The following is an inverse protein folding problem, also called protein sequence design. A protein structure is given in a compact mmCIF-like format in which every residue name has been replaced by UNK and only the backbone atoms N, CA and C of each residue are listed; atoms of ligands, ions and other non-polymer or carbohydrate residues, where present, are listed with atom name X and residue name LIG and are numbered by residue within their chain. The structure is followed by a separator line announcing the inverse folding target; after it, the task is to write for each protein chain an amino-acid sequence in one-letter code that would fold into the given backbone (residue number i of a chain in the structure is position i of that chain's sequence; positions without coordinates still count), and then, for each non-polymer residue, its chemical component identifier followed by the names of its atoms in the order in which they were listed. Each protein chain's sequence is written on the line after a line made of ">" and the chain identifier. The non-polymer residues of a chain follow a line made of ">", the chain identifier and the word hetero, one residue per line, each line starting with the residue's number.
data_IF_944031610814
#
_entry.id   IF_944031610814
#
_cell.length_a   1.000
_cell.length_b   1.000
_cell.length_c   1.000
_cell.angle_alpha   90.00
_cell.angle_beta   90.00
_cell.angle_gamma   90.00
#
_symmetry.space_group_name_H-M   'P 1'
#
loop_
_entity.id
_entity.type
_entity.pdbx_description
1 polymer ?
#
# COMPACT_ATOMS: atom_id res chain seq x y z
N UNK A 1 -8.56 49.98 -7.11
CA UNK A 1 -8.50 48.71 -6.12
C UNK A 1 -9.66 47.67 -7.51
N UNK A 2 -8.38 46.92 -7.63
CA UNK A 2 -8.94 45.64 -8.94
C UNK A 2 -8.20 44.96 -7.46
N UNK A 3 -9.44 44.32 -7.10
CA UNK A 3 -9.44 42.96 -6.45
C UNK A 3 -8.96 41.46 -6.54
N UNK A 4 -7.91 41.35 -6.95
CA UNK A 4 -7.40 40.04 -7.64
C UNK A 4 -8.21 38.93 -6.76
N UNK A 5 -8.95 39.05 -7.86
CA UNK A 5 -9.73 37.38 -7.74
C UNK A 5 -8.86 36.06 -8.21
N UNK A 6 -8.35 35.42 -7.33
CA UNK A 6 -7.53 34.62 -7.39
C UNK A 6 -8.53 33.38 -7.70
N UNK A 7 -8.83 32.82 -8.90
CA UNK A 7 -9.57 31.13 -9.24
C UNK A 7 -9.11 30.21 -8.14
N UNK A 8 -9.94 30.15 -7.38
CA UNK A 8 -9.88 29.00 -6.41
C UNK A 8 -10.15 28.04 -7.20
N UNK A 9 -9.21 27.69 -7.99
CA UNK A 9 -9.26 26.09 -8.89
C UNK A 9 -9.77 25.42 -8.25
N UNK A 10 -10.75 24.74 -8.66
CA UNK A 10 -11.76 23.82 -8.06
C UNK A 10 -11.03 22.53 -7.99
N UNK A 11 -11.47 21.70 -6.71
CA UNK A 11 -10.91 20.66 -6.36
C UNK A 11 -11.33 19.86 -7.11
N UNK A 12 -10.34 18.92 -7.57
CA UNK A 12 -10.66 17.48 -8.51
C UNK A 12 -11.09 16.48 -7.58
N UNK A 13 -11.72 16.20 -7.49
CA UNK A 13 -12.65 14.91 -6.41
C UNK A 13 -12.13 13.77 -7.07
N UNK A 14 -11.39 13.57 -8.70
CA UNK A 14 -11.32 11.84 -8.82
C UNK A 14 -11.07 11.01 -8.13
N UNK A 15 -9.47 11.62 -7.59
CA UNK A 15 -8.60 10.52 -6.86
C UNK A 15 -9.12 10.44 -5.56
N UNK A 16 -10.34 11.40 -5.30
CA UNK A 16 -10.45 10.83 -3.55
C UNK A 16 -11.50 9.98 -4.16
N UNK A 17 -12.44 9.98 -5.25
CA UNK A 17 -13.56 8.78 -5.56
C UNK A 17 -12.85 7.88 -5.34
N UNK A 18 -11.68 7.86 -6.25
CA UNK A 18 -10.83 6.55 -6.32
C UNK A 18 -10.50 5.81 -5.35
N UNK A 19 -9.71 6.38 -4.41
CA UNK A 19 -9.29 6.19 -3.25
C UNK A 19 -10.47 5.55 -1.64
N UNK A 20 -11.44 6.03 -2.42
CA UNK A 20 -12.81 5.47 -1.72
C UNK A 20 -13.06 4.44 -2.47
N UNK A 21 -13.39 3.82 -3.08
CA UNK A 21 -13.81 2.73 -4.30
C UNK A 21 -12.43 1.86 -3.51
N UNK A 22 -11.05 2.25 -3.87
CA UNK A 22 -9.85 0.79 -3.58
C UNK A 22 -10.13 0.43 -2.12
N UNK A 23 -10.53 1.58 -0.98
CA UNK A 23 -10.67 1.13 0.35
C UNK A 23 -11.24 0.31 0.43
N UNK A 24 -12.77 0.49 0.10
CA UNK A 24 -13.91 -0.47 0.07
C UNK A 24 -13.30 -1.97 -0.16
N UNK A 25 -12.83 -2.09 -1.40
CA UNK A 25 -12.33 -3.19 -1.80
C UNK A 25 -11.44 -4.16 -0.82
N UNK A 26 -10.51 -3.14 -0.51
CA UNK A 26 -9.82 -4.03 0.03
C UNK A 26 -9.76 -4.40 1.64
N UNK A 27 -11.06 -3.33 2.12
CA UNK A 27 -11.62 -3.98 3.76
C UNK A 27 -12.30 -5.32 2.98
N UNK A 28 -13.49 -5.45 2.20
CA UNK A 28 -14.20 -6.38 1.33
C UNK A 28 -13.67 -7.90 1.49
N UNK A 29 -12.71 -7.73 0.23
CA UNK A 29 -11.37 -8.12 0.04
C UNK A 29 -10.82 -9.64 1.41
N UNK A 30 -10.17 -8.63 2.49
CA UNK A 30 -10.06 -9.14 3.37
C UNK A 30 -11.38 -9.52 4.70
N UNK A 31 -12.03 -8.90 4.30
CA UNK A 31 -13.70 -9.90 5.46
C UNK A 31 -13.98 -11.26 5.19
N UNK A 32 -14.21 -11.14 3.52
CA UNK A 32 -14.57 -12.30 2.68
C UNK A 32 -13.35 -13.08 3.15
N UNK A 33 -11.85 -13.14 2.67
CA UNK A 33 -11.20 -14.06 2.93
C UNK A 33 -10.68 -15.26 3.79
N UNK A 34 -11.14 -13.95 5.65
CA UNK A 34 -11.27 -14.81 6.77
C UNK A 34 -12.20 -15.87 7.04
N UNK A 35 -13.44 -15.50 5.81
CA UNK A 35 -15.16 -15.98 6.12
C UNK A 35 -14.80 -17.27 5.48
N UNK A 36 -13.18 -17.69 5.11
CA UNK A 36 -13.31 -18.99 4.30
C UNK A 36 -13.24 -19.08 3.36
N UNK A 37 -14.12 -17.78 1.95
CA UNK A 37 -14.49 -18.32 1.25
C UNK A 37 -13.67 -17.71 -0.48
N UNK A 38 -12.82 -18.17 0.01
CA UNK A 38 -11.01 -17.80 -1.08
C UNK A 38 -11.08 -18.91 -2.05
N UNK A 39 -11.84 -20.05 -2.04
CA UNK A 39 -11.90 -21.22 -2.87
C UNK A 39 -11.56 -20.82 -4.33
N UNK A 40 -11.00 -21.30 -5.39
CA UNK A 40 -10.83 -21.04 -6.36
C UNK A 40 -12.21 -21.84 -7.05
N UNK A 41 -12.51 -21.25 -8.27
CA UNK A 41 -13.91 -22.13 -8.76
C UNK A 41 -15.07 -21.85 -7.66
N UNK A 42 -15.38 -20.58 -7.03
CA UNK A 42 -16.21 -19.63 -6.45
C UNK A 42 -16.27 -18.11 -7.16
N UNK A 43 -17.57 -17.85 -6.34
CA UNK A 43 -17.68 -16.38 -6.26
C UNK A 43 -16.89 -15.60 -5.71
N UNK A 44 -16.51 -16.05 -4.47
CA UNK A 44 -15.56 -15.27 -3.65
C UNK A 44 -14.07 -15.40 -4.10
N UNK A 45 -13.64 -16.45 -4.70
CA UNK A 45 -12.42 -16.38 -5.37
C UNK A 45 -12.03 -15.57 -6.31
N UNK A 46 -13.51 -15.41 -7.76
CA UNK A 46 -13.67 -14.49 -8.84
C UNK A 46 -13.98 -13.20 -8.10
N UNK A 47 -14.31 -12.64 -7.12
CA UNK A 47 -14.50 -11.61 -6.33
C UNK A 47 -13.09 -10.85 -6.21
N UNK A 48 -12.21 -11.89 -5.39
CA UNK A 48 -10.51 -11.87 -5.10
C UNK A 48 -10.05 -11.52 -6.18
N UNK A 49 -9.98 -12.34 -7.36
CA UNK A 49 -9.48 -12.42 -8.24
C UNK A 49 -9.27 -10.34 -8.88
N UNK A 50 -10.68 -10.32 -8.99
CA UNK A 50 -11.22 -8.70 -9.54
C UNK A 50 -10.38 -8.03 -8.70
N UNK A 51 -10.23 -7.74 -7.23
CA UNK A 51 -10.07 -6.63 -6.13
C UNK A 51 -8.63 -6.87 -6.05
N UNK A 52 -7.62 -7.80 -6.46
CA UNK A 52 -6.17 -7.98 -5.75
C UNK A 52 -5.78 -7.75 -7.47
N UNK A 53 -6.74 -7.79 -8.56
CA UNK A 53 -5.99 -6.88 -9.83
C UNK A 53 -5.99 -5.72 -10.16
N UNK A 54 -6.32 -4.90 -9.59
CA UNK A 54 -6.53 -3.66 -8.77
C UNK A 54 -5.98 -2.49 -7.90
N UNK A 55 -6.64 -3.45 -6.50
CA UNK A 55 -6.67 -2.24 -5.64
C UNK A 55 -4.66 -1.82 -5.22
N UNK A 56 -3.86 -2.61 -4.92
CA UNK A 56 -2.73 -1.59 -4.48
C UNK A 56 -2.30 -0.91 -5.70
N UNK A 57 -2.10 -1.69 -6.74
CA UNK A 57 -1.56 -0.66 -8.14
C UNK A 57 -2.33 -0.09 -8.40
N UNK A 58 -3.68 0.33 -7.50
CA UNK A 58 -4.41 1.82 -7.82
C UNK A 58 -4.06 2.64 -6.89
N UNK A 59 -4.07 2.08 -5.44
CA UNK A 59 -3.18 3.18 -4.23
C UNK A 59 -1.81 3.77 -4.92
N UNK A 60 -0.88 2.71 -5.37
CA UNK A 60 0.37 2.69 -5.39
C UNK A 60 0.53 4.09 -6.86
N UNK A 61 -0.95 3.76 -8.00
CA UNK A 61 -0.56 4.49 -9.35
C UNK A 61 -1.14 6.16 -8.44
N UNK A 62 -1.73 5.98 -7.76
CA UNK A 62 -2.65 7.12 -7.40
C UNK A 62 -1.55 8.06 -6.29
N UNK A 63 -0.89 7.15 -5.13
CA UNK A 63 0.19 7.95 -4.26
C UNK A 63 1.42 8.08 -5.67
N UNK A 64 2.16 7.73 -6.42
CA UNK A 64 2.95 8.43 -7.48
C UNK A 64 2.08 9.78 -8.06
N UNK A 65 0.97 9.53 -8.67
CA UNK A 65 0.72 10.44 -8.79
C UNK A 65 0.85 12.12 -8.02
N UNK A 66 0.50 12.12 -6.34
CA UNK A 66 1.02 12.84 -5.74
C UNK A 66 2.06 12.79 -5.25
N UNK A 67 3.00 12.05 -5.72
CA UNK A 67 4.59 12.30 -5.51
C UNK A 67 5.06 13.22 -6.18
N UNK A 68 4.86 14.68 -7.00
CA UNK A 68 5.81 15.16 -7.91
C UNK A 68 6.54 16.19 -7.14
N UNK A 69 6.26 16.78 -5.98
CA UNK A 69 7.29 17.41 -5.18
C UNK A 69 8.33 16.50 -4.39
N UNK A 70 9.12 15.94 -4.71
CA UNK A 70 10.12 14.46 -4.44
C UNK A 70 10.88 14.90 -3.35
N UNK A 71 10.83 16.42 -2.99
CA UNK A 71 11.81 16.77 -1.35
C UNK A 71 10.76 16.57 -0.13
N UNK A 72 9.53 16.97 -0.73
CA UNK A 72 8.92 17.18 0.38
C UNK A 72 7.94 15.44 0.46
N UNK A 73 8.19 14.42 -0.22
CA UNK A 73 8.15 13.21 -0.26
C UNK A 73 9.03 12.40 0.89
N UNK A 74 10.76 12.28 0.25
CA UNK A 74 11.18 12.53 0.96
C UNK A 74 11.51 12.57 2.67
N UNK A 75 11.17 13.76 2.71
CA UNK A 75 11.42 14.61 3.94
C UNK A 75 10.06 13.96 5.03
N UNK A 76 9.14 13.35 4.72
CA UNK A 76 8.02 13.07 5.25
C UNK A 76 7.99 11.20 4.94
N UNK A 77 9.07 10.76 4.19
CA UNK A 77 8.97 9.33 4.23
C UNK A 77 8.80 8.75 5.11
N UNK A 78 9.67 8.95 6.05
CA UNK A 78 9.97 8.29 7.77
C UNK A 78 8.82 8.73 8.44
N UNK A 79 8.56 9.92 8.70
CA UNK A 79 7.31 10.08 9.79
C UNK A 79 5.71 9.55 9.35
N UNK A 80 5.56 9.72 8.32
CA UNK A 80 4.24 9.41 7.38
C UNK A 80 3.87 7.76 7.19
N UNK A 81 5.18 6.85 7.14
CA UNK A 81 5.01 5.86 6.64
C UNK A 81 6.03 5.00 7.44
N UNK A 82 7.08 5.22 7.28
CA UNK A 82 8.17 3.95 8.66
C UNK A 82 7.76 4.44 9.66
N UNK A 83 7.47 5.02 10.37
CA UNK A 83 7.63 5.56 11.92
C UNK A 83 5.98 4.75 12.36
N UNK A 84 4.57 4.95 11.22
CA UNK A 84 3.58 3.83 12.12
C UNK A 84 3.46 2.66 11.21
N UNK A 85 4.45 1.99 10.41
CA UNK A 85 4.82 0.84 10.59
C UNK A 85 5.09 0.21 11.64
N UNK A 86 6.65 0.64 12.13
CA UNK A 86 7.43 0.15 13.45
C UNK A 86 6.82 0.45 14.95
N UNK A 87 5.57 1.46 14.78
CA UNK A 87 4.64 1.02 15.79
C UNK A 87 3.31 0.44 15.65
N UNK A 88 2.78 0.27 14.40
CA UNK A 88 1.10 -0.82 13.85
C UNK A 88 1.98 -1.81 14.47
N UNK A 89 3.50 -2.23 14.03
CA UNK A 89 3.65 -4.02 14.06
C UNK A 89 3.54 -4.43 15.58
N UNK A 90 4.15 -3.62 16.55
CA UNK A 90 3.79 -4.28 17.53
C UNK A 90 2.22 -4.24 18.19
N UNK A 91 1.70 -3.19 17.85
CA UNK A 91 0.29 -3.05 18.38
C UNK A 91 -0.52 -3.96 17.48
N UNK A 92 -0.31 -4.21 16.21
CA UNK A 92 -1.35 -5.58 15.74
C UNK A 92 -0.80 -6.93 16.23
N UNK A 93 0.45 -6.85 16.72
CA UNK A 93 0.87 -8.36 17.17
C UNK A 93 0.06 -8.44 18.77
N UNK A 94 -0.13 -7.33 19.40
CA UNK A 94 -0.39 -7.74 21.02
C UNK A 94 -2.27 -7.69 20.46
N UNK A 95 -2.83 -7.27 19.56
CA UNK A 95 -4.12 -7.75 18.90
C UNK A 95 -4.28 -9.22 19.35
N UNK A 96 -3.34 -10.09 18.46
CA UNK A 96 -2.77 -11.37 17.73
C UNK A 96 -3.00 -12.14 18.88
N UNK A 97 -2.02 -11.58 19.62
CA UNK A 97 -1.80 -12.53 21.31
C UNK A 97 -3.02 -12.48 22.03
N UNK A 98 -4.00 -11.32 22.06
CA UNK A 98 -5.27 -11.79 22.76
C UNK A 98 -6.17 -12.50 22.27
N UNK A 99 -6.00 -12.58 20.86
CA UNK A 99 -7.29 -13.08 20.09
C UNK A 99 -6.61 -14.73 19.83
N UNK A 100 -5.72 -14.90 19.64
CA UNK A 100 -4.64 -16.55 19.14
C UNK A 100 -4.07 -16.91 20.17
N UNK A 101 -3.93 -18.39 20.32
CA UNK A 101 -2.81 -18.55 21.23
C UNK A 101 -1.49 -19.10 20.74
N UNK A 102 -1.06 -18.99 19.53
CA UNK A 102 0.11 -19.38 19.04
C UNK A 102 0.63 -18.45 17.71
N UNK A 103 1.05 -17.28 18.15
CA UNK A 103 1.12 -16.18 17.98
C UNK A 103 2.97 -15.65 18.25
N UNK A 104 3.93 -15.88 16.86
CA UNK A 104 4.93 -15.15 17.27
C UNK A 104 5.21 -13.62 16.46
N UNK A 105 6.16 -12.83 17.16
CA UNK A 105 6.11 -11.38 16.62
C UNK A 105 7.69 -11.43 16.12
N UNK A 106 7.21 -10.94 14.61
CA UNK A 106 8.36 -10.53 13.46
C UNK A 106 8.21 -9.38 12.88
N UNK A 107 9.25 -8.23 13.03
CA UNK A 107 9.50 -7.08 12.17
C UNK A 107 9.67 -7.70 10.86
N UNK A 108 10.22 -8.45 10.51
CA UNK A 108 11.03 -8.69 9.38
C UNK A 108 9.89 -9.07 8.19
N UNK A 109 8.70 -9.41 8.85
CA UNK A 109 7.45 -10.26 8.25
C UNK A 109 6.60 -9.37 8.36
N UNK A 110 6.01 -8.12 7.05
CA UNK A 110 5.12 -7.38 7.61
C UNK A 110 3.67 -7.92 7.91
N UNK A 111 3.01 -7.63 9.10
CA UNK A 111 1.82 -8.23 9.20
C UNK A 111 0.76 -7.85 8.49
N UNK A 112 0.34 -8.93 7.64
CA UNK A 112 -1.16 -8.70 7.15
C UNK A 112 -0.57 -7.22 5.92
N UNK A 113 -1.79 -6.53 5.78
CA UNK A 113 -1.78 -4.73 5.18
C UNK A 113 -0.62 -3.87 5.28
N UNK A 114 0.32 -4.28 6.56
CA UNK A 114 0.97 -3.19 6.85
C UNK A 114 2.52 -2.99 5.91
N UNK A 115 2.70 -4.30 5.11
CA UNK A 115 4.03 -4.41 4.15
C UNK A 115 3.50 -2.68 3.23
N UNK A 116 2.08 -2.54 3.13
CA UNK A 116 2.29 -0.98 2.01
C UNK A 116 2.66 0.16 2.79
N UNK A 117 3.05 0.10 3.78
CA UNK A 117 3.43 1.27 5.02
C UNK A 117 5.26 1.35 4.36
N UNK A 118 5.76 0.26 4.52
CA UNK A 118 6.93 -0.27 3.95
C UNK A 118 7.12 0.16 2.53
N UNK A 119 6.65 -0.18 1.84
CA UNK A 119 6.60 0.13 0.28
C UNK A 119 6.22 1.17 -0.11
N UNK A 120 5.49 2.15 0.82
CA UNK A 120 5.59 3.22 0.54
C UNK A 120 6.51 4.37 1.22
N UNK A 121 6.88 3.92 2.21
CA UNK A 121 8.17 4.63 2.93
C UNK A 121 9.37 4.65 2.10
N UNK A 122 9.96 2.92 0.76
CA UNK A 122 10.96 2.72 0.06
C UNK A 122 10.68 3.60 -1.17
N UNK A 123 9.66 3.40 -1.49
CA UNK A 123 8.94 4.35 -2.72
C UNK A 123 9.62 6.11 -2.88
N UNK A 124 8.78 6.56 -1.90
CA UNK A 124 8.49 8.45 -1.30
C UNK A 124 10.09 8.55 -1.02
N UNK A 125 10.49 7.82 -0.41
CA UNK A 125 12.13 7.98 -0.05
C UNK A 125 13.21 8.37 -1.23
N UNK A 126 12.99 7.13 -2.15
CA UNK A 126 13.53 7.16 -3.50
C UNK A 126 13.29 8.00 -4.58
N UNK A 127 12.24 8.27 -4.42
CA UNK A 127 11.49 9.15 -5.67
C UNK A 127 12.03 9.88 -6.12
N UNK A 128 13.02 11.12 -5.57
CA UNK A 128 14.24 11.80 -5.77
C UNK A 128 14.66 11.40 -7.11
N UNK A 129 15.39 10.00 -6.28
CA UNK A 129 16.52 9.91 -7.61
C UNK A 129 15.95 8.74 -8.46
N UNK A 130 14.78 7.91 -8.37
CA UNK A 130 14.40 7.44 -9.01
C UNK A 130 13.55 8.05 -10.33
N UNK A 131 13.05 9.07 -10.19
CA UNK A 131 12.61 10.01 -10.69
C UNK A 131 14.00 10.65 -12.33
N UNK A 132 15.11 10.40 -11.90
CA UNK A 132 16.21 10.92 -12.64
C UNK A 132 16.76 9.72 -13.65
N UNK A 133 16.17 8.77 -13.39
CA UNK A 133 16.47 7.36 -14.02
C UNK A 133 15.64 7.27 -15.35
N UNK A 134 16.66 7.05 -16.59
CA UNK A 134 16.00 7.27 -17.77
C UNK A 134 15.64 5.89 -18.01
N UNK A 135 14.29 5.69 -18.52
CA UNK A 135 13.87 4.44 -18.84
C UNK A 135 12.99 3.81 -17.71
N UNK A 136 12.89 4.31 -16.30
CA UNK A 136 12.48 4.02 -15.31
C UNK A 136 11.47 3.50 -15.16
N UNK A 137 10.42 3.55 -16.00
CA UNK A 137 8.69 2.42 -15.96
C UNK A 137 9.49 1.13 -16.54
N UNK A 138 9.99 1.30 -18.15
CA UNK A 138 10.85 0.25 -18.20
C UNK A 138 12.25 -0.79 -17.39
N UNK A 139 12.46 -0.35 -17.08
CA UNK A 139 13.10 -0.66 -15.96
C UNK A 139 12.85 -1.46 -14.67
N UNK A 140 11.07 -0.75 -14.31
CA UNK A 140 10.38 -1.09 -12.75
C UNK A 140 9.22 -2.51 -13.62
N UNK A 141 8.76 -1.97 -14.85
CA UNK A 141 8.16 -3.47 -15.44
C UNK A 141 9.23 -4.04 -15.66
N UNK A 142 10.36 -4.18 -15.86
CA UNK A 142 11.05 -5.60 -15.88
C UNK A 142 11.26 -5.66 -14.55
N UNK A 143 11.64 -5.05 -13.65
CA UNK A 143 12.07 -5.79 -12.47
C UNK A 143 10.91 -6.68 -11.61
N UNK A 144 9.53 -6.36 -11.81
CA UNK A 144 8.20 -6.69 -11.88
C UNK A 144 8.13 -8.04 -12.32
N UNK A 145 8.62 -8.27 -13.12
CA UNK A 145 9.08 -9.65 -14.18
C UNK A 145 9.96 -10.54 -13.82
N UNK A 146 11.36 -9.87 -13.73
CA UNK A 146 12.27 -10.24 -13.18
C UNK A 146 12.33 -10.62 -11.64
N UNK A 147 11.82 -10.19 -10.56
CA UNK A 147 11.74 -10.32 -9.11
C UNK A 147 11.42 -11.79 -8.90
N UNK A 148 10.38 -12.37 -9.42
CA UNK A 148 9.66 -13.94 -9.24
C UNK A 148 10.66 -15.39 -9.39
N UNK A 149 11.73 -14.55 -10.11
CA UNK A 149 13.11 -15.69 -10.10
C UNK A 149 14.05 -15.62 -9.24
N UNK A 150 13.70 -14.23 -8.28
CA UNK A 150 14.66 -14.72 -7.02
C UNK A 150 13.82 -15.33 -5.73
N UNK A 151 13.39 -16.49 -5.45
CA UNK A 151 13.22 -16.81 -4.45
C UNK A 151 13.43 -15.95 -3.21
N UNK A 152 14.50 -15.74 -2.86
CA UNK A 152 15.29 -14.45 -1.78
C UNK A 152 14.12 -13.33 -1.71
N UNK A 153 13.32 -13.00 -3.07
CA UNK A 153 12.95 -11.39 -2.82
C UNK A 153 11.61 -11.63 -2.23
N UNK A 154 11.40 -12.54 -1.34
CA UNK A 154 9.75 -13.10 -0.49
C UNK A 154 9.09 -11.77 -0.20
N UNK A 155 8.89 -12.40 1.33
CA UNK A 155 7.77 -11.44 2.17
C UNK A 155 8.75 -10.63 3.22
N UNK A 156 10.06 -11.21 3.30
CA UNK A 156 10.93 -10.42 4.18
C UNK A 156 10.69 -8.79 3.59
N UNK A 157 10.57 -8.01 4.82
CA UNK A 157 10.42 -6.58 4.52
C UNK A 157 9.51 -6.34 3.19
N UNK A 158 9.10 -6.94 2.62
CA UNK A 158 8.05 -6.84 1.26
C UNK A 158 9.14 -6.87 0.30
N UNK A 159 10.43 -7.41 -0.19
CA UNK A 159 11.14 -6.66 -0.67
C UNK A 159 10.27 -7.18 -2.21
N UNK A 160 10.13 -8.74 -2.00
CA UNK A 160 9.11 -8.93 -3.57
C UNK A 160 8.10 -8.04 -4.15
N UNK A 161 7.12 -7.34 -3.11
CA UNK A 161 6.24 -6.34 -3.40
C UNK A 161 6.81 -5.08 -3.84
N UNK A 162 7.89 -4.70 -3.45
CA UNK A 162 9.01 -4.04 -3.31
C UNK A 162 8.98 -3.24 -4.79
N UNK A 163 9.50 -4.81 -5.64
CA UNK A 163 9.52 -5.08 -6.52
C UNK A 163 8.85 -5.02 -7.69
N UNK A 164 7.64 -5.99 -7.06
CA UNK A 164 6.48 -5.98 -8.04
C UNK A 164 5.88 -4.98 -8.30
N UNK A 165 5.57 -4.11 -7.26
CA UNK A 165 5.01 -2.74 -7.61
C UNK A 165 5.26 -1.31 -8.09
N UNK A 166 6.81 -1.56 -8.25
CA UNK A 166 7.34 -0.56 -8.19
C UNK A 166 6.56 0.39 -9.77
N UNK A 167 6.32 -0.57 -10.73
CA UNK A 167 6.16 -0.24 -11.56
C UNK A 167 4.86 0.89 -12.10
N UNK A 168 3.69 0.36 -10.69
CA UNK A 168 2.13 1.70 -10.87
C UNK A 168 2.82 2.68 -10.29
N UNK A 169 4.10 2.54 -9.30
CA UNK A 169 4.29 4.22 -8.49
C UNK A 169 5.01 4.76 -9.55
N UNK A 170 5.54 4.21 -10.35
CA UNK A 170 6.36 5.05 -11.38
C UNK A 170 5.20 5.64 -11.96
N UNK A 171 4.62 5.09 -12.97
CA UNK A 171 3.44 5.56 -13.71
C UNK A 171 2.51 6.49 -12.96
N UNK A 172 2.28 6.27 -11.96
CA UNK A 172 1.68 7.29 -11.69
C UNK A 172 2.61 9.06 -11.29
N UNK A 173 3.99 8.26 -10.96
CA UNK A 173 4.87 9.48 -10.58
C UNK A 173 5.23 10.17 -12.39
N UNK A 174 4.98 9.52 -13.30
CA UNK A 174 5.00 10.24 -14.67
C UNK A 174 3.61 10.57 -15.33
N UNK A 175 2.65 10.20 -14.68
CA UNK A 175 1.81 10.68 -15.29
C UNK A 175 1.35 11.81 -14.54
N UNK A 176 0.86 12.84 -15.93
CA UNK A 176 0.13 14.32 -15.75
C UNK A 176 -1.51 14.23 -16.06
N UNK A 177 -2.23 15.75 -15.91
CA UNK A 177 -3.33 15.61 -16.12
C UNK A 177 -4.02 15.25 -17.39
N UNK A 178 -3.00 15.63 -18.19
CA UNK A 178 -3.33 15.64 -19.90
C UNK A 178 -3.71 14.34 -19.97
N UNK A 179 -2.78 13.19 -18.92
CA UNK A 179 -2.76 12.06 -19.42
C UNK A 179 -4.22 11.27 -19.09
N UNK A 180 -4.75 11.46 -17.70
CA UNK A 180 -6.09 11.30 -17.25
C UNK A 180 -7.18 11.83 -17.85
N UNK A 181 -7.33 12.89 -18.50
CA UNK A 181 -8.00 13.81 -19.52
C UNK A 181 -8.26 12.61 -20.50
N UNK A 182 -6.83 12.42 -21.41
CA UNK A 182 -7.27 11.69 -22.72
C UNK A 182 -8.07 10.03 -22.16
N UNK A 183 -7.18 9.35 -20.94
CA UNK A 183 -8.15 8.36 -20.55
C UNK A 183 -9.76 8.65 -20.21
N UNK A 184 -10.15 9.50 -19.53
CA UNK A 184 -11.78 9.77 -19.63
C UNK A 184 -12.10 10.28 -20.90
N UNK A 185 -11.85 10.80 -21.73
CA UNK A 185 -12.19 10.78 -23.45
C UNK A 185 -12.04 9.56 -23.80
N UNK A 186 -11.61 8.69 -23.55
CA UNK A 186 -11.69 6.92 -24.08
C UNK A 186 -13.33 7.38 -24.61
N UNK A 187 -13.97 6.74 -25.17
CA UNK A 187 -15.74 6.54 -25.84
C UNK A 187 -16.11 5.06 -24.47
N UNK A 188 -16.87 5.68 -23.88
CA UNK A 188 -17.60 4.73 -23.12
C UNK A 188 -18.32 3.73 -23.56
N UNK A 189 -18.85 3.30 -24.36
CA UNK A 189 -18.84 2.20 -25.15
C UNK A 189 -17.61 1.02 -24.72
N UNK A 190 -16.39 1.56 -25.57
CA UNK A 190 -15.11 0.87 -25.15
C UNK A 190 -14.49 0.37 -23.67
N UNK A 191 -15.34 1.34 -23.20
CA UNK A 191 -14.48 1.13 -21.48
C UNK A 191 -15.68 0.48 -20.77
N UNK A 192 -16.70 0.09 -21.64
CA UNK A 192 -17.86 -1.00 -20.75
C UNK A 192 -17.38 -2.07 -21.75
N UNK A 193 -17.32 -2.54 -23.02
CA UNK A 193 -16.77 -3.58 -23.43
C UNK A 193 -15.35 -3.99 -22.92
N UNK A 194 -14.37 -2.81 -21.98
CA UNK A 194 -13.17 -3.73 -21.91
C UNK A 194 -13.85 -3.93 -20.56
N UNK A 195 -14.29 -3.50 -19.80
CA UNK A 195 -15.00 -3.96 -18.47
C UNK A 195 -15.58 -5.31 -18.72
N UNK A 196 -16.56 -5.44 -19.03
CA UNK A 196 -17.00 -6.81 -19.36
C UNK A 196 -15.77 -7.90 -20.08
N UNK A 197 -14.96 -7.72 -20.90
CA UNK A 197 -14.10 -8.85 -21.08
C UNK A 197 -13.05 -8.75 -20.17
N UNK A 198 -13.00 -8.05 -19.10
CA UNK A 198 -11.93 -8.36 -17.52
C UNK A 198 -12.69 -8.80 -16.64
N UNK A 199 -14.45 -8.76 -16.66
CA UNK A 199 -15.20 -9.65 -15.36
C UNK A 199 -15.35 -11.10 -16.21
N UNK A 200 -15.05 -11.01 -17.70
CA UNK A 200 -15.35 -12.65 -18.31
C UNK A 200 -13.89 -12.94 -18.05
N UNK A 201 -12.84 -12.50 -18.07
CA UNK A 201 -11.98 -12.90 -17.59
C UNK A 201 -11.42 -12.81 -16.88
N UNK A 202 -11.60 -12.95 -15.11
CA UNK A 202 -11.50 -13.14 -14.14
C UNK A 202 -12.52 -14.13 -13.63
N UNK A 203 -13.68 -14.23 -13.84
CA UNK A 203 -14.21 -15.59 -14.52
C UNK A 203 -13.66 -16.75 -14.84
N UNK A 204 -13.18 -16.49 -15.97
CA UNK A 204 -12.22 -17.87 -16.32
C UNK A 204 -11.00 -17.94 -15.29
N UNK A 205 -10.63 -16.93 -15.26
CA UNK A 205 -9.51 -17.28 -14.05
C UNK A 205 -9.83 -18.18 -13.12
N UNK A 206 -10.69 -17.60 -12.44
CA UNK A 206 -11.15 -18.01 -11.12
C UNK A 206 -12.02 -19.24 -11.08
N UNK A 207 -12.55 -19.84 -12.14
CA UNK A 207 -13.13 -21.20 -12.38
C UNK A 207 -12.12 -22.27 -13.80
N UNK A 208 -10.93 -22.41 -14.03
CA UNK A 208 -10.02 -22.87 -14.60
C UNK A 208 -8.81 -22.97 -13.96
N UNK A 209 -9.09 -22.17 -12.51
CA UNK A 209 -7.40 -22.34 -11.63
C UNK A 209 -6.38 -22.10 -12.20
N UNK A 210 -5.97 -22.07 -13.63
CA UNK A 210 -5.29 -21.71 -14.48
C UNK A 210 -3.83 -21.01 -14.31
N UNK A 211 -4.57 -20.21 -12.89
CA UNK A 211 -3.39 -19.41 -12.20
C UNK A 211 -3.54 -19.42 -10.28
N UNK A 212 -2.87 -19.88 -9.90
CA UNK A 212 -2.89 -19.61 -8.43
C UNK A 212 -3.31 -18.28 -8.10
N UNK A 213 -4.21 -18.02 -7.18
CA UNK A 213 -4.88 -17.18 -6.47
C UNK A 213 -3.83 -16.24 -5.83
N UNK A 214 -3.10 -17.08 -4.93
CA UNK A 214 -1.81 -15.92 -4.44
C UNK A 214 -0.72 -15.48 -5.02
N UNK A 215 -1.05 -15.57 -6.72
CA UNK A 215 -0.09 -15.01 -6.93
C UNK A 215 -0.43 -13.31 -7.75
N UNK A 216 -1.61 -13.24 -7.18
CA UNK A 216 -2.05 -12.01 -7.31
C UNK A 216 -1.57 -11.00 -6.14
N UNK A 217 -0.90 -11.61 -5.43
CA UNK A 217 -0.18 -11.42 -4.29
C UNK A 217 1.42 -10.29 -4.54
N UNK A 218 1.40 -10.74 -5.66
CA UNK A 218 3.08 -10.11 -6.50
C UNK A 218 4.06 -10.36 -5.72
N UNK A 219 3.97 -11.39 -4.55
CA UNK A 219 5.04 -11.31 -3.25
C UNK A 219 6.31 -12.24 -3.61
N UNK A 220 5.73 -13.51 -3.84
CA UNK A 220 6.12 -14.48 -4.15
C UNK A 220 7.31 -14.53 -5.32
N UNK A 221 8.35 -15.88 -5.16
CA UNK A 221 8.83 -16.36 -6.48
C UNK A 221 8.14 -17.50 -6.94
N UNK A 222 8.09 -17.66 -8.37
CA UNK A 222 7.99 -18.34 -8.95
C UNK A 222 7.97 -19.83 -8.88
N UNK A 223 9.19 -20.52 -7.99
CA UNK A 223 9.60 -21.91 -7.46
C UNK A 223 8.41 -21.87 -6.43
N UNK A 224 8.20 -21.51 -5.71
CA UNK A 224 7.01 -21.30 -4.95
C UNK A 224 5.23 -21.79 -5.28
N UNK A 225 5.24 -21.64 -6.70
CA UNK A 225 4.17 -22.18 -7.46
C UNK A 225 4.90 -23.09 -8.31
N UNK A 226 5.88 -24.11 -7.91
CA UNK A 226 6.29 -25.37 -8.94
C UNK A 226 6.40 -24.39 -10.64
N UNK A 227 6.61 -23.40 -10.92
CA UNK A 227 6.51 -22.94 -12.40
C UNK A 227 7.83 -22.17 -12.42
N UNK A 228 8.39 -22.69 -13.84
CA UNK A 228 9.62 -22.40 -14.47
C UNK A 228 9.16 -20.26 -14.62
N UNK A 229 10.31 -20.13 -14.77
CA UNK A 229 10.70 -18.73 -14.88
C UNK A 229 10.19 -18.18 -16.19
N UNK A 230 10.16 -18.62 -17.09
CA UNK A 230 9.21 -18.50 -18.48
C UNK A 230 8.02 -18.32 -18.12
N UNK A 231 7.58 -19.67 -17.53
CA UNK A 231 6.42 -19.15 -17.13
C UNK A 231 5.54 -18.36 -16.29
N UNK A 232 6.04 -18.06 -15.22
CA UNK A 232 6.26 -17.17 -14.12
C UNK A 232 6.65 -16.11 -14.47
N UNK A 233 7.16 -15.32 -15.47
CA UNK A 233 7.42 -14.05 -16.24
C UNK A 233 6.12 -13.48 -17.31
N UNK A 234 5.65 -14.89 -18.12
CA UNK A 234 4.31 -14.42 -19.28
C UNK A 234 3.36 -14.34 -17.95
N UNK A 235 2.93 -15.03 -16.80
CA UNK A 235 1.87 -15.13 -16.01
C UNK A 235 1.64 -13.60 -15.52
N UNK A 236 3.37 -13.09 -15.03
CA UNK A 236 3.35 -11.66 -14.46
C UNK A 236 3.16 -10.39 -15.36
N UNK A 237 3.54 -10.91 -16.47
CA UNK A 237 3.52 -10.17 -17.66
C UNK A 237 1.50 -9.87 -17.91
N UNK A 238 0.70 -10.79 -17.65
CA UNK A 238 -0.78 -10.89 -17.86
C UNK A 238 -1.22 -10.03 -16.81
N UNK A 239 -0.93 -10.35 -15.55
CA UNK A 239 -1.36 -9.84 -14.23
C UNK A 239 -1.20 -8.45 -14.35
N UNK A 240 0.22 -7.79 -15.02
CA UNK A 240 0.30 -6.50 -14.65
C UNK A 240 -0.34 -5.68 -16.04
N UNK A 241 -0.59 -6.07 -17.04
CA UNK A 241 -1.49 -5.73 -18.39
C UNK A 241 -2.91 -5.89 -17.80
N UNK A 242 -3.62 -6.80 -17.20
CA UNK A 242 -4.82 -6.83 -16.36
C UNK A 242 -5.16 -5.91 -15.20
N UNK A 243 -4.07 -5.77 -14.66
CA UNK A 243 -4.09 -4.04 -13.62
C UNK A 243 -3.81 -3.12 -14.33
N UNK A 244 -3.47 -3.00 -15.48
CA UNK A 244 -3.62 -1.25 -16.14
C UNK A 244 -4.88 -0.95 -16.78
N UNK A 245 -5.12 -2.56 -17.36
CA UNK A 245 -6.51 -2.16 -17.86
C UNK A 245 -7.60 -2.16 -16.61
N UNK A 246 -7.99 -2.69 -15.88
CA UNK A 246 -8.95 -2.45 -14.70
C UNK A 246 -8.29 -0.55 -14.28
N UNK A 247 -7.33 -0.53 -14.06
CA UNK A 247 -6.52 1.09 -13.64
C UNK A 247 -7.43 2.01 -14.73
N UNK A 248 -7.42 1.73 -15.95
CA UNK A 248 -8.03 2.42 -17.11
C UNK A 248 -9.34 2.55 -17.00
N UNK A 249 -10.34 1.52 -16.95
CA UNK A 249 -11.63 1.49 -16.61
C UNK A 249 -12.10 2.04 -15.62
N UNK A 250 -11.00 2.08 -13.96
CA UNK A 250 -11.44 3.31 -12.76
C UNK A 250 -11.16 4.65 -13.13
N UNK A 251 -9.82 4.80 -13.92
CA UNK A 251 -9.91 6.05 -13.90
C UNK A 251 -11.05 6.61 -14.90
N UNK A 252 -11.32 5.71 -15.96
CA UNK A 252 -12.27 6.76 -16.70
C UNK A 252 -13.96 7.04 -16.38
N UNK A 253 -14.15 5.16 -15.58
CA UNK A 253 -15.49 5.41 -15.25
C UNK A 253 -16.14 6.26 -13.80
N UNK A 254 -14.70 6.41 -13.34
CA UNK A 254 -14.48 7.21 -11.65
C UNK A 254 -15.20 8.62 -12.15
N UNK A 255 -16.56 9.19 -10.96
CA UNK A 255 -16.53 10.75 -11.56
C UNK A 255 -15.81 11.52 -10.43
N UNK A 256 -15.58 12.84 -11.22
CA UNK A 256 -14.84 13.97 -10.48
C UNK A 256 -14.99 15.10 -9.57
N UNK A 257 -16.68 14.77 -9.91
CA UNK A 257 -17.52 16.02 -9.34
C UNK A 257 -17.25 15.36 -7.38
N UNK A 258 -17.81 16.08 -6.73
CA UNK A 258 -17.67 15.92 -4.63
C UNK A 258 -18.92 14.99 -4.46
N UNK A 259 -18.61 13.80 -3.96
CA UNK A 259 -19.70 13.14 -3.79
C UNK A 259 -19.39 12.72 -2.50
N UNK A 260 -20.26 11.65 -1.82
CA UNK A 260 -20.19 11.03 -0.50
C UNK A 260 -18.71 9.98 -0.25
N UNK A 261 -18.21 9.57 -1.51
CA UNK A 261 -17.14 9.38 -1.43
C UNK A 261 -16.10 10.07 -1.33
N UNK A 262 -15.85 11.22 -1.80
CA UNK A 262 -14.46 11.77 -1.51
C UNK A 262 -14.29 12.31 0.11
N UNK A 263 -15.45 11.87 0.45
CA UNK A 263 -14.79 12.38 2.19
C UNK A 263 -14.12 11.24 2.96
N UNK A 264 -14.64 9.88 2.66
CA UNK A 264 -14.02 8.93 2.49
C UNK A 264 -12.61 9.00 2.31
N UNK A 265 -12.24 8.74 0.79
CA UNK A 265 -11.46 9.16 -0.32
C UNK A 265 -9.85 9.99 0.37
N UNK A 266 -10.64 10.67 1.39
CA UNK A 266 -9.61 11.79 1.92
C UNK A 266 -8.88 11.11 3.53
N UNK A 267 -9.54 10.01 4.12
CA UNK A 267 -9.17 9.64 4.97
C UNK A 267 -8.74 8.18 5.17
N UNK A 268 -8.63 7.77 3.76
CA UNK A 268 -8.41 6.26 3.54
C UNK A 268 -7.17 5.63 4.55
N UNK A 269 -6.94 6.58 5.22
CA UNK A 269 -5.15 5.65 5.78
C UNK A 269 -6.10 5.02 7.20
N UNK A 270 -6.53 5.83 7.73
CA UNK A 270 -7.60 5.11 9.07
C UNK A 270 -8.06 4.08 8.76
N UNK A 271 -9.08 4.38 8.41
CA UNK A 271 -9.76 3.03 7.60
C UNK A 271 -8.91 2.06 7.13
N UNK A 272 -7.47 1.98 6.31
CA UNK A 272 -6.57 0.73 6.27
C UNK A 272 -6.07 0.04 7.73
N UNK A 273 -5.47 1.03 8.45
CA UNK A 273 -5.10 0.41 9.85
C UNK A 273 -6.17 -0.05 10.45
N UNK A 274 -7.42 0.93 10.97
CA UNK A 274 -8.57 0.66 11.54
C UNK A 274 -9.31 -0.89 11.26
N UNK A 275 -8.87 -1.19 9.72
CA UNK A 275 -10.13 -2.65 9.72
C UNK A 275 -9.02 -4.09 9.85
N UNK A 276 -8.12 -3.82 10.14
CA UNK A 276 -6.82 -4.86 10.75
C UNK A 276 -7.35 -5.71 11.85
N UNK A 277 -7.85 -4.76 13.00
CA UNK A 277 -8.36 -5.72 14.31
C UNK A 277 -9.57 -6.03 13.93
N UNK A 278 -10.34 -5.52 13.23
CA UNK A 278 -11.93 -5.85 13.02
C UNK A 278 -11.88 -6.89 12.27
N UNK A 279 -10.59 -7.30 11.11
CA UNK A 279 -10.21 -8.42 10.41
C UNK A 279 -10.13 -10.00 11.66
N UNK A 280 -9.14 -9.58 12.78
CA UNK A 280 -8.76 -10.10 13.59
C UNK A 280 -9.70 -10.90 14.17
N UNK A 281 -10.77 -10.07 14.94
CA UNK A 281 -11.80 -10.14 15.54
C UNK A 281 -12.80 -10.82 15.03
N UNK A 282 -13.05 -10.75 13.52
CA UNK A 282 -13.82 -11.92 12.64
C UNK A 282 -13.29 -13.31 12.57
N UNK A 283 -12.04 -13.41 12.59
CA UNK A 283 -11.39 -14.87 12.56
C UNK A 283 -11.42 -15.57 13.90
N UNK A 284 -11.78 -14.91 14.77
CA UNK A 284 -11.28 -14.98 16.36
C UNK A 284 -12.76 -15.84 16.13
N UNK A 285 -13.79 -15.06 15.96
CA UNK A 285 -15.03 -15.44 16.49
C UNK A 285 -15.72 -16.48 15.46
N UNK A 286 -15.28 -16.70 14.22
CA UNK A 286 -15.15 -17.73 13.52
C UNK A 286 -16.60 -17.28 12.72
N UNK A 287 -16.87 -16.25 12.62
CA UNK A 287 -18.13 -15.16 12.00
C UNK A 287 -18.81 -15.68 10.94
N UNK A 288 -19.36 -16.43 10.14
CA UNK A 288 -20.16 -17.52 9.21
C UNK A 288 -19.10 -17.57 8.25
N UNK A 289 -18.57 -18.52 7.94
CA UNK A 289 -17.36 -19.03 6.72
C UNK A 289 -17.67 -19.88 5.96
N UNK A 290 -18.87 -20.35 5.56
CA UNK A 290 -19.59 -21.66 5.31
C UNK A 290 -19.33 -21.38 3.61
N UNK A 291 -19.62 -19.88 3.28
CA UNK A 291 -19.19 -19.82 1.54
C UNK A 291 -20.97 -19.43 1.45
N UNK A 292 -21.77 -19.67 2.03
CA UNK A 292 -23.37 -18.94 1.99
C UNK A 292 -23.22 -17.48 1.74
N UNK A 293 -24.50 -17.51 0.51
CA UNK A 293 -24.66 -15.95 0.57
C UNK A 293 -25.01 -15.11 1.64
N UNK A 294 -25.73 -15.08 2.98
CA UNK A 294 -25.73 -15.06 4.42
C UNK A 294 -23.86 -14.47 4.60
N UNK A 295 -22.69 -14.95 4.66
CA UNK A 295 -21.21 -14.97 4.37
C UNK A 295 -20.69 -13.18 4.14
N UNK A 296 -21.14 -13.81 2.80
CA UNK A 296 -21.14 -12.26 1.97
C UNK A 296 -21.35 -11.19 2.04
N UNK A 297 -22.98 -11.23 2.93
CA UNK A 297 -23.53 -10.06 2.61
C UNK A 297 -23.40 -9.57 4.03
N UNK A 298 -22.81 -10.41 5.39
CA UNK A 298 -22.40 -10.05 6.69
C UNK A 298 -21.08 -8.87 6.37
N UNK A 299 -20.04 -9.90 5.13
CA UNK A 299 -18.71 -9.30 4.74
C UNK A 299 -18.77 -7.72 4.39
N UNK A 300 -19.20 -7.75 3.52
CA UNK A 300 -20.15 -6.63 2.76
C UNK A 300 -20.74 -5.44 3.15
N UNK A 301 -21.39 -5.83 4.38
CA UNK A 301 -22.12 -5.22 5.39
C UNK A 301 -21.60 -4.81 5.97
N UNK A 302 -20.43 -5.29 6.77
CA UNK A 302 -19.44 -5.29 7.61
C UNK A 302 -18.05 -4.28 7.09
N UNK A 303 -17.77 -4.63 6.14
CA UNK A 303 -16.90 -4.00 5.65
C UNK A 303 -17.59 -2.01 5.07
N UNK A 304 -18.86 -1.81 4.95
CA UNK A 304 -19.62 -1.01 4.33
C UNK A 304 -19.36 -0.22 5.61
N UNK A 305 -19.90 -0.69 7.04
CA UNK A 305 -19.69 0.02 8.06
C UNK A 305 -18.54 -0.01 8.77
N UNK A 306 -17.31 -0.71 8.54
CA UNK A 306 -15.92 -0.16 8.79
C UNK A 306 -15.34 0.81 8.19
N UNK A 307 -15.61 1.08 6.64
CA UNK A 307 -15.65 1.81 5.98
C UNK A 307 -15.67 3.43 6.14
N UNK A 308 -17.43 3.37 6.73
CA UNK A 308 -17.96 4.16 6.95
C UNK A 308 -17.54 5.21 8.53
N UNK A 309 -17.57 3.97 9.31
CA UNK A 309 -17.11 4.41 10.48
C UNK A 309 -15.64 5.04 11.07
N UNK A 310 -14.85 4.24 10.28
CA UNK A 310 -13.19 4.57 10.60
C UNK A 310 -12.99 5.85 9.50
N UNK A 311 -13.58 5.91 8.37
CA UNK A 311 -13.26 7.26 7.62
C UNK A 311 -13.93 8.93 8.43
N UNK A 312 -14.43 8.21 9.46
CA UNK A 312 -15.01 9.60 10.48
C UNK A 312 -14.13 10.84 10.64
N UNK A 313 -13.92 11.70 10.33
CA UNK A 313 -13.07 13.05 10.70
C UNK A 313 -12.03 12.76 12.10
N UNK A 314 -13.20 12.37 13.28
CA UNK A 314 -12.79 12.17 14.87
C UNK A 314 -12.24 10.89 14.69
N UNK A 315 -12.05 9.80 13.93
CA UNK A 315 -10.76 8.40 13.99
C UNK A 315 -9.79 8.91 13.16
N UNK A 316 -9.47 9.73 12.24
CA UNK A 316 -8.85 10.60 11.44
C UNK A 316 -7.86 11.22 12.35
N UNK A 317 -8.44 12.06 13.32
CA UNK A 317 -8.06 13.10 14.23
C UNK A 317 -6.99 11.94 15.30
N UNK A 318 -8.01 11.06 15.72
CA UNK A 318 -7.73 10.20 17.02
C UNK A 318 -6.08 9.46 16.35
N UNK A 319 -6.68 8.87 15.35
CA UNK A 319 -5.26 8.49 14.71
C UNK A 319 -4.01 9.39 14.41
N UNK A 320 -4.38 10.41 14.08
CA UNK A 320 -3.25 11.64 13.86
C UNK A 320 -2.52 11.91 14.67
N UNK A 321 -3.27 12.21 16.18
CA UNK A 321 -2.88 12.51 17.26
C UNK A 321 -2.28 11.18 17.95
N UNK A 322 -2.40 10.29 18.16
CA UNK A 322 -1.76 9.21 18.76
C UNK A 322 -0.31 9.07 17.85
N UNK A 323 -0.55 9.07 16.22
CA UNK A 323 0.72 8.75 15.43
C UNK A 323 1.88 9.96 15.98
N UNK A 324 1.39 11.16 16.30
CA UNK A 324 2.24 12.45 16.41
C UNK A 324 3.02 12.05 17.76
N UNK A 325 1.68 12.15 19.29
CA UNK A 325 2.60 11.49 20.26
C UNK A 325 3.47 11.16 20.47
N UNK A 326 3.14 9.55 20.02
CA UNK A 326 4.44 8.70 20.11
C UNK A 326 6.19 9.13 18.81
N UNK A 327 5.49 10.11 17.48
CA UNK A 327 6.81 10.70 17.50
C UNK A 327 7.46 11.60 17.81
N UNK A 328 6.36 11.96 18.61
CA UNK A 328 7.37 13.42 19.19
C UNK A 328 8.03 12.77 20.78
N UNK A 329 7.85 11.35 21.12
CA UNK A 329 8.38 11.01 22.07
C UNK A 329 9.83 10.39 21.70
N UNK A 330 9.59 9.36 20.90
CA UNK A 330 10.81 9.12 19.97
C UNK A 330 11.93 10.00 18.99
N UNK A 331 11.00 11.39 18.77
CA UNK A 331 11.97 12.07 18.34
C UNK A 331 12.93 12.92 19.60
N UNK A 332 12.04 12.91 20.89
CA UNK A 332 12.82 13.49 22.09
C UNK A 332 14.08 12.36 21.98
N UNK A 333 13.83 11.35 22.43
CA UNK A 333 14.29 10.25 22.93
C UNK A 333 15.61 10.36 21.97
N UNK A 334 15.80 10.62 20.51
CA UNK A 334 16.72 10.12 19.81
C UNK A 334 17.29 11.24 20.06
N UNK A 335 16.91 12.62 19.69
CA UNK A 335 18.04 14.06 20.09
C UNK A 335 18.77 13.96 21.05
N UNK A 336 18.50 13.49 22.47
CA UNK A 336 18.70 13.48 23.65
C UNK A 336 19.90 12.22 23.63
N UNK A 337 19.80 10.99 22.29
CA UNK A 337 20.81 10.60 22.24
C UNK A 337 21.89 10.82 21.46
N UNK A 338 21.41 11.75 20.50
CA UNK A 338 22.79 12.17 19.88
C UNK A 338 22.80 13.35 20.43
N UNK A 339 22.89 14.20 21.29
CA UNK A 339 23.47 15.07 22.34
C UNK A 339 24.39 14.32 23.40
N UNK A 340 23.91 12.70 23.88
CA UNK A 340 25.05 12.43 24.67
C UNK A 340 26.08 11.64 24.21
N UNK A 341 26.21 11.10 22.60
CA UNK A 341 26.93 10.48 22.01
C UNK A 341 27.69 11.83 21.73
N UNK A 342 27.43 12.92 21.28
CA UNK A 342 28.13 14.46 21.06
C UNK A 342 28.70 14.35 21.97
N UNK A 343 28.81 14.88 23.16
CA UNK A 343 29.02 14.93 24.28
C UNK A 343 30.07 13.73 24.94
N UNK A 344 29.79 12.42 24.67
CA UNK A 344 31.06 11.60 24.68
C UNK A 344 32.20 11.64 24.13
N UNK A 345 31.98 11.89 22.79
CA UNK A 345 33.07 12.28 21.36
C UNK A 345 33.98 13.16 21.71
N UNK A 346 33.44 14.34 22.48
CA UNK A 346 34.05 15.58 22.85
C UNK A 346 34.58 15.29 24.06
N UNK A 347 34.46 14.41 24.81
CA UNK A 347 35.08 14.17 26.14
C UNK A 347 36.57 12.97 25.73
N UNK A 348 35.68 12.36 25.02
CA UNK A 348 36.85 11.39 24.48
C UNK A 348 37.96 11.81 23.72
N UNK A 349 37.91 12.61 22.84
CA UNK A 349 38.69 13.64 22.20
C UNK A 349 39.54 14.79 23.08
N UNK A 350 39.33 15.18 23.82
CA UNK A 350 39.58 15.85 25.18
C UNK A 350 40.48 15.03 25.77
N UNK A 351 40.18 13.71 26.04
CA UNK A 351 41.30 12.96 26.90
C UNK A 351 42.67 12.40 25.92
N UNK A 352 42.46 12.45 24.80
CA UNK A 352 43.80 11.86 24.16
C UNK A 352 43.96 13.44 23.64
N UNK A 353 43.43 14.84 24.22
CA UNK A 353 44.52 15.77 23.56
C UNK A 353 45.62 16.27 25.01
N UNK A 354 44.77 15.85 26.23
CA UNK A 354 45.53 16.17 27.77
C UNK A 354 46.70 15.12 27.47
N UNK A 355 46.87 13.81 27.15
CA UNK A 355 48.07 12.81 26.78
C UNK A 355 48.29 13.20 26.08
N UNK A 356 48.77 13.85 24.97
CA UNK A 356 49.65 14.34 24.10
C UNK A 356 50.14 15.34 24.45
N UNK A 357 49.65 16.32 25.35
CA UNK A 357 50.19 17.19 25.74
C UNK A 357 51.27 17.23 26.88
N UNK A 358 50.98 16.14 27.52
CA UNK A 358 51.74 15.40 28.80
C UNK A 358 53.37 14.85 28.37
N UNK A 359 53.23 14.10 27.24
CA UNK A 359 54.20 13.68 26.75
C UNK A 359 55.24 14.56 25.83
N UNK A 360 55.23 15.85 26.35
CA UNK A 360 56.11 17.15 25.31
C UNK A 360 57.00 17.55 25.93
N UNK A 361 56.96 17.60 27.77
CA UNK A 361 57.33 18.11 28.98
C UNK A 361 58.17 17.41 29.13
N UNK A 362 58.86 16.16 28.78
CA UNK A 362 59.81 15.41 29.51
C UNK A 362 60.95 15.07 28.17
N UNK A 363 61.25 15.74 27.65
CA UNK A 363 62.74 15.75 26.60
C UNK A 363 63.53 17.40 27.38
#
# INVERSE_FOLDING_TARGET
>A
METLNKDKKERNYLFDNIKAVLVFFVVSAHYIRVNGSFDPATAGGMYYIIAFSFIMQGFLLVSGYFSKNTEKCRAGAFKNFLMPYLILMPVMFCFRLILFDDVSFDMMHPSHALWYLLVMFVYRFFIKDLGKVRGIVVISALLMLVSGCFSSLGEELALGRICSFLVFFIIGYKMRPVHVEKIRRIPKPFIFALLAALLVFSYFLAFSEAIPIEMWHLKDGYSIYHMSNAAGILIRFILGVTALAWLLVILSLTPSKKMFLSDIGQRTLAVYVCHIPVRYAIKAFSIPGDGSVLTYVISFTAAAASVYVFSRPKVQEAYNSVMDLIYGIVEKVFRRSVEVMTAVKRNVKNLFKDEGCSSRDNK
#
